data_IF_311965624030
#
_entry.id   IF_311965624030
#
_cell.length_a   1.000
_cell.length_b   1.000
_cell.length_c   1.000
_cell.angle_alpha   90.00
_cell.angle_beta   90.00
_cell.angle_gamma   90.00
#
_symmetry.space_group_name_H-M   'P 1'
#
loop_
_entity.id
_entity.type
_entity.pdbx_description
1 polymer ?
#
# COMPACT_ATOMS: atom_id res chain seq x y z
N UNK A 1 5.58 -16.69 20.83
CA UNK A 1 4.75 -15.56 20.39
C UNK A 1 4.92 -15.75 18.68
N UNK A 2 3.98 -15.67 18.18
CA UNK A 2 3.74 -15.94 16.71
C UNK A 2 3.64 -14.39 16.04
N UNK A 3 3.28 -13.09 16.52
CA UNK A 3 3.26 -12.12 16.13
C UNK A 3 3.76 -10.83 17.20
N UNK A 4 4.68 -10.42 17.85
CA UNK A 4 5.31 -9.90 18.79
C UNK A 4 4.75 -8.55 18.79
N UNK A 5 4.89 -7.87 17.14
CA UNK A 5 4.82 -6.41 17.17
C UNK A 5 2.59 -6.33 17.39
N UNK A 6 2.04 -7.37 17.19
CA UNK A 6 0.91 -6.81 17.62
C UNK A 6 0.26 -6.64 19.61
N UNK A 7 1.57 -7.34 20.14
CA UNK A 7 1.33 -7.19 21.16
C UNK A 7 1.90 -5.57 21.82
N UNK A 8 2.96 -5.50 20.56
CA UNK A 8 3.21 -3.94 20.93
C UNK A 8 2.18 -3.09 20.45
N UNK A 9 1.30 -3.30 19.62
CA UNK A 9 0.33 -2.71 18.98
C UNK A 9 -1.09 -2.26 20.01
N UNK A 10 -1.18 -3.25 20.78
CA UNK A 10 -2.37 -3.22 21.70
C UNK A 10 -1.61 -2.43 23.00
N UNK A 11 -0.10 -2.94 23.82
CA UNK A 11 0.44 -1.56 24.76
C UNK A 11 0.22 -0.31 24.32
N UNK A 12 1.33 0.07 22.88
CA UNK A 12 0.95 1.06 22.74
C UNK A 12 -0.46 2.23 22.15
N UNK A 13 -1.69 1.43 22.13
CA UNK A 13 -2.39 1.99 21.07
C UNK A 13 -3.73 1.74 22.28
N UNK A 14 -3.54 1.00 23.41
CA UNK A 14 -4.67 1.60 24.22
C UNK A 14 -5.92 0.06 24.19
N UNK A 15 -5.26 -0.44 23.56
CA UNK A 15 -6.82 -1.86 22.82
C UNK A 15 -6.24 -2.79 23.23
N UNK A 16 -7.25 -3.67 23.03
CA UNK A 16 -7.18 -4.82 23.02
C UNK A 16 -7.59 -5.72 21.30
N UNK A 17 -6.60 -6.33 20.53
CA UNK A 17 -7.41 -7.26 19.52
C UNK A 17 -7.88 -8.51 19.88
N UNK A 18 -9.55 -8.09 19.44
CA UNK A 18 -10.22 -9.05 19.52
C UNK A 18 -9.81 -10.48 18.63
N UNK A 19 -10.68 -11.29 19.18
CA UNK A 19 -9.99 -12.89 18.75
C UNK A 19 -10.15 -12.95 17.14
N UNK A 20 -11.58 -12.50 16.92
CA UNK A 20 -12.35 -11.96 15.53
C UNK A 20 -11.05 -11.36 14.75
N UNK A 21 -10.45 -10.13 15.31
CA UNK A 21 -9.59 -9.36 14.58
C UNK A 21 -8.12 -10.61 13.83
N UNK A 22 -8.18 -10.95 15.03
CA UNK A 22 -7.00 -11.64 14.98
C UNK A 22 -7.48 -13.19 13.70
N UNK A 23 -7.88 -13.11 13.82
CA UNK A 23 -8.35 -14.59 13.60
C UNK A 23 -8.61 -14.20 11.51
N UNK A 24 -9.06 -12.97 11.07
CA UNK A 24 -9.26 -12.29 10.06
C UNK A 24 -7.81 -11.68 9.53
N UNK A 25 -7.14 -11.19 10.45
CA UNK A 25 -5.77 -10.80 9.80
C UNK A 25 -5.02 -11.96 9.45
N UNK A 26 -5.29 -12.43 9.86
CA UNK A 26 -3.77 -14.13 9.94
C UNK A 26 -4.55 -14.70 8.56
N UNK A 27 -5.66 -14.87 7.85
CA UNK A 27 -6.54 -15.13 6.96
C UNK A 27 -5.82 -14.08 5.71
N UNK A 28 -5.46 -12.95 5.94
CA UNK A 28 -5.71 -11.59 4.88
C UNK A 28 -3.71 -12.27 4.62
N UNK A 29 -3.10 -11.97 5.77
CA UNK A 29 -1.71 -12.35 5.85
C UNK A 29 -1.50 -13.68 5.12
N UNK A 30 -1.95 -14.11 5.33
CA UNK A 30 -1.68 -15.79 5.04
C UNK A 30 -3.10 -16.15 4.74
N UNK A 31 -3.60 -16.32 3.60
CA UNK A 31 -4.89 -17.25 3.29
C UNK A 31 -4.76 -18.37 2.79
N UNK A 32 -5.13 -19.26 3.46
CA UNK A 32 -5.10 -20.72 3.40
C UNK A 32 -4.63 -21.44 1.76
N UNK A 33 -5.49 -20.42 0.70
CA UNK A 33 -5.55 -20.89 -0.49
C UNK A 33 -4.17 -20.46 -0.89
N UNK A 34 -3.22 -19.56 -0.67
CA UNK A 34 -2.09 -19.18 -1.07
C UNK A 34 -2.37 -17.86 -1.92
N UNK A 35 -3.94 -17.54 -2.77
CA UNK A 35 -4.10 -16.30 -3.69
C UNK A 35 -4.64 -14.97 -3.26
N UNK A 36 -4.86 -14.28 -3.59
CA UNK A 36 -5.48 -13.50 -3.20
C UNK A 36 -6.97 -13.75 -2.54
N UNK A 37 -7.10 -12.86 -0.94
CA UNK A 37 -7.86 -12.93 -0.05
C UNK A 37 -9.17 -11.78 -0.24
N UNK A 38 -10.62 -12.17 0.39
CA UNK A 38 -11.22 -10.68 0.16
C UNK A 38 -12.13 -11.11 1.35
N UNK A 39 -12.48 -9.80 2.10
CA UNK A 39 -13.26 -10.45 3.32
C UNK A 39 -14.17 -9.23 3.49
N UNK A 40 -15.43 -9.01 3.97
CA UNK A 40 -16.00 -7.99 4.04
C UNK A 40 -16.52 -7.75 5.42
N UNK A 41 -16.92 -6.61 5.98
CA UNK A 41 -16.43 -5.84 7.16
C UNK A 41 -18.05 -5.77 7.19
N UNK A 42 -18.23 -5.52 8.79
CA UNK A 42 -19.24 -4.80 9.25
C UNK A 42 -18.50 -3.54 9.44
N UNK A 43 -19.58 -2.32 9.26
CA UNK A 43 -18.77 -0.81 9.50
C UNK A 43 -18.29 -0.91 11.21
N UNK A 44 -17.57 0.15 11.56
CA UNK A 44 -17.29 -0.36 13.20
C UNK A 44 -16.76 -1.25 13.97
N UNK A 45 -16.21 -2.61 12.74
CA UNK A 45 -15.58 -3.70 13.46
C UNK A 45 -14.45 -3.33 13.94
N UNK A 46 -13.63 -2.22 13.65
CA UNK A 46 -12.37 -1.31 13.56
C UNK A 46 -11.39 -2.70 12.11
N UNK A 47 -11.88 -3.00 10.58
CA UNK A 47 -10.99 -2.95 9.76
C UNK A 47 -9.73 -2.42 9.53
N UNK A 48 -10.15 -1.00 9.26
CA UNK A 48 -8.96 0.36 9.08
C UNK A 48 -8.03 0.78 10.07
N UNK A 49 -9.08 0.17 11.03
CA UNK A 49 -8.30 0.82 12.49
C UNK A 49 -7.24 0.15 13.53
N UNK A 50 -7.60 -1.24 12.81
CA UNK A 50 -7.08 -2.39 13.91
C UNK A 50 -6.15 -3.31 12.81
N UNK A 51 -7.38 -4.07 12.16
CA UNK A 51 -6.81 -5.16 10.65
C UNK A 51 -5.45 -4.56 10.49
N UNK A 52 -6.28 -3.41 9.03
CA UNK A 52 -5.01 -3.39 7.72
C UNK A 52 -3.64 -2.99 9.07
N UNK A 53 -3.26 -2.15 10.20
CA UNK A 53 -2.30 -2.42 10.78
C UNK A 53 -1.83 -3.20 11.29
N UNK A 54 -2.52 -3.99 11.97
CA UNK A 54 -2.45 -5.67 12.00
C UNK A 54 -1.72 -6.39 10.65
N UNK A 55 -1.82 -6.34 9.58
CA UNK A 55 -0.93 -6.89 8.32
C UNK A 55 -0.20 -6.14 7.99
N UNK A 56 -0.45 -4.85 7.93
CA UNK A 56 0.93 -4.08 7.34
C UNK A 56 2.12 -4.50 8.29
N UNK A 57 2.06 -4.48 9.46
CA UNK A 57 3.42 -4.89 10.35
C UNK A 57 3.59 -6.54 9.81
N UNK A 58 2.82 -7.58 9.67
CA UNK A 58 3.22 -8.58 9.52
C UNK A 58 4.10 -9.48 8.42
N UNK A 59 3.02 -7.90 6.55
CA UNK A 59 3.73 -8.46 5.62
C UNK A 59 4.92 -7.46 5.53
N UNK A 60 5.37 -6.53 6.70
CA UNK A 60 6.12 -5.42 6.10
C UNK A 60 7.67 -6.74 6.93
N UNK A 61 7.94 -7.70 6.19
CA UNK A 61 8.97 -8.48 6.38
C UNK A 61 10.44 -8.51 5.72
N UNK A 62 10.94 -7.63 5.52
CA UNK A 62 12.09 -7.20 4.47
C UNK A 62 11.72 -8.03 3.32
N UNK A 63 11.19 -9.26 2.94
CA UNK A 63 11.40 -9.84 1.49
C UNK A 63 10.90 -8.51 0.84
N UNK A 64 9.24 -8.60 1.71
CA UNK A 64 8.15 -7.81 0.91
C UNK A 64 7.82 -6.64 1.95
N UNK A 65 7.48 -5.48 0.54
CA UNK A 65 7.10 -4.14 1.70
C UNK A 65 5.51 -4.27 1.43
N UNK A 66 5.08 -4.05 2.36
CA UNK A 66 3.61 -3.64 2.54
C UNK A 66 3.13 -2.58 2.21
N UNK A 67 2.16 -2.74 1.45
CA UNK A 67 1.65 -1.75 0.29
C UNK A 67 0.12 -1.57 0.76
N UNK A 68 -0.42 -0.48 1.64
CA UNK A 68 -1.70 -0.14 1.85
C UNK A 68 -2.40 0.54 0.65
N UNK A 69 -3.46 0.14 -0.16
CA UNK A 69 -4.13 1.28 -0.94
C UNK A 69 -5.31 1.40 -0.62
N UNK A 70 -5.60 2.65 -0.98
CA UNK A 70 -6.98 3.58 0.09
C UNK A 70 -7.33 4.73 -1.27
N UNK A 71 -8.50 4.89 -1.01
CA UNK A 71 -8.84 5.70 -1.75
C UNK A 71 -8.75 7.23 -1.56
N UNK A 72 -8.56 7.87 -2.70
CA UNK A 72 -8.10 9.58 -2.18
C UNK A 72 -8.81 10.29 -0.86
N UNK A 73 -10.11 10.46 -0.73
CA UNK A 73 -11.13 10.85 0.66
C UNK A 73 -10.40 10.32 1.59
N UNK A 74 -9.78 9.39 1.99
CA UNK A 74 -9.69 8.72 2.97
C UNK A 74 -7.72 8.50 3.26
N UNK A 75 -7.22 9.17 2.39
CA UNK A 75 -5.62 9.06 2.20
C UNK A 75 -5.10 9.55 3.84
N UNK A 76 -6.02 10.82 4.24
CA UNK A 76 -5.19 11.91 4.90
C UNK A 76 -5.71 10.72 6.52
N UNK A 77 -6.84 10.52 6.43
CA UNK A 77 -7.33 9.63 7.42
C UNK A 77 -6.43 8.04 7.61
N UNK A 78 -6.11 7.39 6.40
CA UNK A 78 -5.54 6.65 6.62
C UNK A 78 -3.70 6.47 7.28
N UNK A 79 -3.39 7.18 6.46
CA UNK A 79 -1.95 8.34 7.12
C UNK A 79 -1.85 7.97 8.21
N UNK A 80 -2.69 9.23 8.79
CA UNK A 80 -2.80 9.99 10.11
C UNK A 80 -2.80 8.33 11.10
N UNK A 81 -4.04 7.03 11.08
CA UNK A 81 -4.27 6.12 12.01
C UNK A 81 -3.22 5.82 11.85
N UNK A 82 -2.28 5.37 10.73
CA UNK A 82 -1.45 4.37 10.50
C UNK A 82 -0.04 4.82 10.84
N UNK A 83 0.38 5.89 11.10
CA UNK A 83 1.65 6.31 11.10
C UNK A 83 1.26 6.31 13.46
N UNK A 84 0.01 6.92 13.46
CA UNK A 84 -0.39 6.55 15.57
C UNK A 84 -0.71 4.69 15.66
N UNK A 85 -0.58 4.13 14.59
CA UNK A 85 -0.49 3.15 14.84
C UNK A 85 0.82 1.70 14.96
N UNK A 86 1.60 2.38 14.39
CA UNK A 86 2.78 1.74 14.07
C UNK A 86 3.92 2.69 14.29
N UNK A 87 3.87 4.09 14.33
CA UNK A 87 4.99 4.67 14.10
C UNK A 87 5.96 4.90 15.20
N UNK A 88 5.23 4.17 16.94
CA UNK A 88 5.97 4.63 17.74
C UNK A 88 6.80 2.80 18.00
N UNK A 89 6.27 2.03 19.37
CA UNK A 89 6.76 1.01 19.97
C UNK A 89 6.91 0.11 18.78
N UNK A 90 6.16 0.00 17.88
CA UNK A 90 6.50 -1.26 16.48
C UNK A 90 7.21 -0.49 15.69
N UNK A 91 7.51 1.11 15.77
CA UNK A 91 8.32 1.78 15.31
C UNK A 91 8.54 1.25 13.08
N UNK A 92 7.39 1.26 12.95
CA UNK A 92 7.45 1.30 10.87
C UNK A 92 6.97 2.47 11.08
N UNK A 93 8.04 3.26 9.73
CA UNK A 93 8.02 4.15 9.10
C UNK A 93 6.97 4.20 7.75
N UNK A 94 5.84 5.00 7.96
CA UNK A 94 5.33 5.40 6.70
C UNK A 94 5.51 6.05 5.72
N UNK A 95 5.45 5.52 4.68
CA UNK A 95 5.91 5.97 3.22
C UNK A 95 4.92 6.53 2.53
N UNK A 96 5.20 7.46 1.88
CA UNK A 96 4.28 7.79 1.13
C UNK A 96 4.54 7.62 -0.69
N UNK A 97 4.10 7.36 -1.83
CA UNK A 97 4.40 7.24 -2.88
C UNK A 97 4.50 8.79 -3.48
N UNK A 98 5.89 9.67 -3.61
CA UNK A 98 5.49 10.78 -3.69
C UNK A 98 5.62 11.22 -5.36
N UNK A 99 4.00 10.99 -5.82
CA UNK A 99 4.27 11.00 -7.58
C UNK A 99 2.64 11.47 -7.79
N UNK A 100 2.12 12.35 -8.43
CA UNK A 100 1.20 12.69 -9.19
C UNK A 100 1.09 12.38 -10.93
N UNK A 101 0.13 12.64 -11.28
CA UNK A 101 -0.32 13.11 -12.78
C UNK A 101 0.27 13.67 -13.54
N UNK A 102 0.49 14.64 -12.98
CA UNK A 102 1.37 16.50 -12.95
C UNK A 102 2.96 16.51 -12.41
N UNK A 103 3.51 14.85 -11.72
CA UNK A 103 5.18 14.51 -11.59
C UNK A 103 5.43 14.89 -12.97
N UNK A 104 6.50 15.47 -13.47
CA UNK A 104 7.12 15.54 -14.87
C UNK A 104 8.50 14.62 -14.03
N UNK A 105 8.18 12.83 -14.79
CA UNK A 105 9.18 12.20 -14.30
C UNK A 105 10.26 12.21 -15.28
N UNK A 106 11.34 12.35 -14.79
CA UNK A 106 12.54 12.35 -15.58
C UNK A 106 13.59 10.69 -15.07
N UNK A 107 14.51 10.50 -15.75
CA UNK A 107 15.05 8.84 -15.36
C UNK A 107 15.75 9.23 -13.35
N UNK A 108 16.02 10.59 -13.18
CA UNK A 108 16.79 10.41 -11.96
C UNK A 108 15.37 11.00 -10.68
N UNK A 109 14.18 11.19 -10.86
CA UNK A 109 12.68 10.63 -10.01
C UNK A 109 12.95 9.74 -10.13
N UNK A 110 12.24 8.62 -11.16
CA UNK A 110 12.48 7.34 -11.06
C UNK A 110 13.37 6.50 -10.54
N UNK A 111 14.58 6.44 -10.57
CA UNK A 111 15.86 5.85 -10.01
C UNK A 111 15.58 6.30 -8.37
N UNK A 112 15.11 7.59 -7.96
CA UNK A 112 15.11 8.36 -6.53
C UNK A 112 13.71 7.39 -5.74
N UNK A 113 12.68 7.27 -6.62
CA UNK A 113 11.26 6.20 -6.23
C UNK A 113 11.68 4.76 -6.17
N UNK A 114 12.53 4.02 -7.19
CA UNK A 114 12.86 2.91 -6.76
C UNK A 114 13.71 2.56 -5.27
N UNK A 115 14.26 3.86 -4.84
CA UNK A 115 15.76 3.42 -3.48
C UNK A 115 14.86 4.15 -2.78
N UNK A 116 13.62 4.65 -2.84
CA UNK A 116 12.40 4.84 -1.93
C UNK A 116 11.74 3.53 -1.56
N UNK A 117 11.61 3.07 -2.81
CA UNK A 117 10.39 1.62 -2.27
C UNK A 117 11.31 0.55 -1.69
N UNK A 118 12.98 0.51 -2.11
CA UNK A 118 13.77 -0.64 -1.87
C UNK A 118 14.33 0.11 -0.17
N UNK A 119 14.15 1.08 0.34
CA UNK A 119 14.53 1.41 1.21
C UNK A 119 13.37 1.22 2.33
N UNK A 120 11.87 1.75 1.94
CA UNK A 120 10.90 1.12 2.51
C UNK A 120 11.00 -0.40 2.67
N UNK A 121 10.85 -1.54 1.88
CA UNK A 121 11.21 -2.49 1.97
C UNK A 121 12.24 -3.23 2.91
N UNK A 122 13.39 -2.53 2.72
CA UNK A 122 14.12 -2.92 3.73
C UNK A 122 14.17 -2.60 5.27
N UNK A 123 13.42 -1.57 5.42
CA UNK A 123 13.28 -1.04 6.64
C UNK A 123 11.71 -1.21 7.22
N UNK A 124 11.61 -2.80 6.58
CA UNK A 124 9.99 -2.78 6.95
C UNK A 124 8.99 -1.67 7.03
N UNK A 125 9.25 -0.95 6.39
CA UNK A 125 8.05 0.19 6.35
C UNK A 125 7.13 -0.16 5.37
N UNK A 126 5.81 0.79 5.76
CA UNK A 126 4.33 0.72 4.94
C UNK A 126 4.73 1.78 4.15
N UNK A 127 4.11 0.85 2.76
CA UNK A 127 3.82 2.31 1.78
C UNK A 127 2.57 2.32 1.56
N UNK A 128 1.78 3.45 2.03
CA UNK A 128 0.87 4.28 1.61
C UNK A 128 0.28 4.74 -0.18
N UNK A 129 0.06 4.01 -0.99
CA UNK A 129 -0.40 4.56 -2.28
C UNK A 129 -1.82 4.54 -2.74
N UNK A 130 -2.15 5.53 -3.55
CA UNK A 130 -3.47 5.63 -4.52
C UNK A 130 -3.43 4.61 -5.62
N UNK A 131 -4.53 4.10 -6.00
CA UNK A 131 -4.92 3.57 -7.11
C UNK A 131 -4.52 4.23 -8.17
N UNK A 132 -4.72 5.18 -8.70
CA UNK A 132 -4.56 6.38 -9.45
C UNK A 132 -2.94 6.54 -9.63
N UNK A 133 -2.91 6.81 -8.85
CA UNK A 133 -0.40 6.97 -8.40
C UNK A 133 -0.10 5.43 -9.02
N UNK A 134 -0.78 4.22 -8.88
CA UNK A 134 -0.38 3.01 -9.62
C UNK A 134 -0.61 2.86 -10.78
N UNK A 135 -1.92 3.39 -11.67
CA UNK A 135 -2.26 3.59 -12.82
C UNK A 135 -1.48 4.15 -13.45
N UNK A 136 -1.25 5.70 -13.36
CA UNK A 136 -0.69 6.82 -13.44
C UNK A 136 0.75 6.30 -14.11
N UNK A 137 1.39 5.46 -13.08
CA UNK A 137 3.08 5.18 -13.22
C UNK A 137 2.87 4.65 -14.53
N UNK A 138 1.99 3.30 -14.76
CA UNK A 138 1.93 2.46 -15.63
C UNK A 138 1.80 3.05 -17.08
N UNK A 139 0.59 3.96 -16.78
CA UNK A 139 0.38 4.66 -18.35
C UNK A 139 1.35 5.38 -18.58
N UNK A 140 2.20 6.17 -17.92
CA UNK A 140 3.60 7.13 -18.55
C UNK A 140 4.49 5.97 -18.80
N UNK A 141 4.63 5.05 -18.24
CA UNK A 141 5.66 3.69 -18.56
C UNK A 141 5.23 3.72 -20.72
N UNK A 142 4.16 3.15 -20.32
CA UNK A 142 3.14 2.60 -21.62
C UNK A 142 3.72 4.18 -22.58
N UNK A 143 3.32 5.28 -22.29
CA UNK A 143 3.34 6.30 -23.29
C UNK A 143 4.68 6.40 -23.92
N UNK A 144 6.05 6.57 -23.18
CA UNK A 144 7.32 6.91 -23.15
C UNK A 144 8.04 5.00 -23.96
N UNK A 145 7.54 4.31 -24.18
CA UNK A 145 7.48 3.52 -24.85
C UNK A 145 8.14 3.86 -26.63
N UNK A 146 7.18 5.14 -27.07
CA UNK A 146 7.37 5.53 -28.59
C UNK A 146 8.33 6.98 -28.25
N UNK A 147 8.74 7.56 -27.58
CA UNK A 147 9.10 8.85 -27.52
C UNK A 147 10.62 9.08 -26.43
N UNK A 148 10.86 7.94 -25.46
CA UNK A 148 12.00 7.61 -24.43
C UNK A 148 11.96 6.85 -24.20
N UNK A 149 12.58 5.83 -24.78
CA UNK A 149 12.53 4.48 -24.62
C UNK A 149 13.39 3.86 -23.58
N UNK A 150 14.04 4.72 -22.81
CA UNK A 150 15.06 4.90 -21.57
C UNK A 150 14.12 5.20 -20.35
N UNK A 151 13.83 6.17 -20.36
CA UNK A 151 12.72 6.54 -19.37
C UNK A 151 11.40 5.73 -18.98
N UNK A 152 11.14 4.98 -20.54
CA UNK A 152 9.88 3.83 -19.97
C UNK A 152 10.42 2.54 -19.29
N UNK A 153 12.01 2.11 -20.23
CA UNK A 153 12.41 0.82 -19.45
C UNK A 153 12.67 0.75 -17.87
N UNK A 154 12.87 2.14 -17.58
CA UNK A 154 13.29 2.67 -15.49
C UNK A 154 11.75 2.68 -15.07
N UNK A 155 10.65 2.88 -15.47
CA UNK A 155 9.79 3.00 -15.09
C UNK A 155 8.69 1.33 -15.38
N UNK A 156 8.97 0.61 -16.28
CA UNK A 156 8.62 -0.01 -16.32
C UNK A 156 8.96 -1.51 -15.15
N UNK A 157 10.58 -1.64 -15.05
CA UNK A 157 11.10 -2.52 -14.55
C UNK A 157 11.51 -1.57 -12.82
N UNK A 158 10.79 -0.59 -12.81
CA UNK A 158 10.41 0.11 -11.23
C UNK A 158 8.69 -0.67 -11.21
N UNK A 159 8.09 -0.25 -12.03
CA UNK A 159 6.69 -1.48 -11.59
C UNK A 159 6.80 -2.69 -11.30
N UNK A 160 7.41 -3.52 -12.08
CA UNK A 160 7.71 -4.76 -12.07
C UNK A 160 8.53 -5.11 -10.48
N UNK A 161 9.18 -4.41 -10.77
CA UNK A 161 9.72 -4.83 -8.72
C UNK A 161 8.94 -4.70 -7.96
N UNK A 162 7.63 -3.90 -8.05
CA UNK A 162 7.17 -3.36 -6.99
C UNK A 162 6.04 -4.49 -7.22
N UNK A 163 5.43 -5.23 -8.18
CA UNK A 163 4.89 -6.50 -8.50
C UNK A 163 5.25 -7.73 -7.80
N UNK A 164 6.42 -7.52 -7.77
CA UNK A 164 7.43 -8.73 -7.37
C UNK A 164 7.46 -8.87 -6.18
N UNK A 165 8.03 -7.44 -5.20
CA UNK A 165 8.17 -7.32 -3.79
C UNK A 165 7.18 -6.88 -2.95
N UNK A 166 5.86 -6.24 -3.75
CA UNK A 166 4.74 -5.81 -2.59
C UNK A 166 3.78 -6.85 -2.23
N UNK A 167 3.71 -6.45 -1.07
CA UNK A 167 1.92 -7.31 -0.57
C UNK A 167 0.75 -6.24 -0.63
N UNK A 168 0.19 -6.25 -1.19
CA UNK A 168 -1.40 -5.15 -0.96
C UNK A 168 -2.04 -5.78 -0.45
N UNK A 169 -2.63 -4.55 0.71
CA UNK A 169 -3.80 -4.51 1.23
C UNK A 169 -4.65 -3.61 0.47
N UNK A 170 -5.80 -3.75 0.05
CA UNK A 170 -6.91 -2.74 -0.37
C UNK A 170 -7.76 -2.39 0.85
N UNK A 171 -7.75 -1.30 1.33
CA UNK A 171 -9.50 -0.39 1.92
C UNK A 171 -10.15 -0.31 1.14
N UNK A 172 -11.58 -0.33 1.00
CA UNK A 172 -12.57 -0.44 0.11
C UNK A 172 -12.48 -0.74 -1.52
N UNK A 173 -11.57 -2.27 -1.10
CA UNK A 173 -11.76 -2.99 -2.45
C UNK A 173 -12.81 -3.03 -4.06
N UNK A 174 -14.03 -2.93 -2.94
CA UNK A 174 -15.03 -2.97 -4.17
C UNK A 174 -14.96 -1.64 -4.74
N UNK A 175 -14.44 -0.58 -4.36
CA UNK A 175 -14.81 0.70 -5.20
C UNK A 175 -13.24 1.25 -5.83
N UNK A 176 -12.06 0.31 -5.22
CA UNK A 176 -10.81 0.31 -5.69
C UNK A 176 -10.77 -0.51 -7.34
N UNK A 177 -11.62 -1.63 -6.99
CA UNK A 177 -11.53 -2.47 -7.71
C UNK A 177 -12.50 -2.42 -9.05
N UNK A 178 -13.81 -1.19 -8.87
CA UNK A 178 -15.06 -0.86 -9.76
C UNK A 178 -14.41 -0.63 -10.96
N UNK A 179 -14.63 -0.89 -11.98
CA UNK A 179 -14.41 -0.76 -13.42
C UNK A 179 -14.62 0.93 -13.81
N UNK A 180 -15.24 1.93 -12.91
CA UNK A 180 -16.08 3.00 -13.25
C UNK A 180 -14.75 3.73 -12.82
N UNK A 181 -14.07 3.58 -11.55
CA UNK A 181 -13.03 3.76 -10.78
C UNK A 181 -11.59 4.08 -12.42
N UNK A 182 -11.86 3.38 -12.66
CA UNK A 182 -10.48 3.44 -14.27
C UNK A 182 -10.93 3.86 -15.04
N UNK A 183 -12.21 3.93 -15.80
CA UNK A 183 -12.59 4.76 -16.97
C UNK A 183 -12.71 6.05 -16.44
N UNK A 184 -13.33 6.35 -14.86
CA UNK A 184 -13.51 8.03 -14.79
C UNK A 184 -11.64 8.90 -14.49
N UNK A 185 -10.65 8.43 -14.70
CA UNK A 185 -9.76 8.22 -14.32
C UNK A 185 -9.06 8.51 -15.72
N UNK A 186 -9.38 7.87 -16.77
CA UNK A 186 -8.84 7.98 -17.76
C UNK A 186 -9.51 9.16 -18.73
N UNK A 187 -10.87 9.54 -18.39
CA UNK A 187 -11.91 10.39 -19.42
C UNK A 187 -11.75 11.86 -18.54
N UNK A 188 -11.10 12.14 -17.02
CA UNK A 188 -11.17 13.12 -17.17
C UNK A 188 -9.38 13.78 -17.02
N UNK A 189 -9.31 14.60 -17.62
CA UNK A 189 -7.91 16.16 -17.74
C UNK A 189 -8.73 16.68 -16.24
N UNK A 190 -7.95 15.86 -15.59
CA UNK A 190 -8.01 16.79 -13.90
C UNK A 190 -7.82 18.46 -14.37
N UNK A 191 -8.92 18.86 -13.74
CA UNK A 191 -8.84 20.63 -13.40
C UNK A 191 -7.97 20.93 -12.49
#
# INVERSE_FOLDING_TARGET
MKYPDWLLMEIENDFTIRAMQAHVAIEMIRPKSGRNYVLQFNMGEGKSSVIIPMDAVVLADQRHLARIITLKPLLRQTAYLLSQRLGGLVNRRLYHTPFSRKTTLNQEVVQSLQTIFEQCRHRCGVLLALPEHMLSFRLMGRERLSNDMNLAKYLVETDLWLQQHARDVLDESDEILDNRFHTHNLLTPGG
#
